data_IF_585006407892
#
_entry.id   IF_585006407892
#
_cell.length_a   1.000
_cell.length_b   1.000
_cell.length_c   1.000
_cell.angle_alpha   90.00
_cell.angle_beta   90.00
_cell.angle_gamma   90.00
#
_symmetry.space_group_name_H-M   'P 1'
#
loop_
_entity.id
_entity.type
_entity.pdbx_description
1 polymer ?
#
# COMPACT_ATOMS: atom_id res chain seq x y z
N UNK A 1 102.93 8.93 42.07
CA UNK A 1 101.86 8.56 42.98
C UNK A 1 100.71 9.58 43.36
N UNK A 2 99.82 10.13 43.39
CA UNK A 2 98.60 10.30 43.89
C UNK A 2 97.25 10.06 43.27
N UNK A 3 96.37 9.23 44.37
CA UNK A 3 94.83 8.09 43.22
C UNK A 3 94.31 8.98 43.23
N UNK A 4 93.53 8.44 42.11
CA UNK A 4 91.85 9.30 41.86
C UNK A 4 90.80 8.29 43.08
N UNK A 5 90.28 9.47 43.25
CA UNK A 5 88.76 9.21 44.21
C UNK A 5 88.02 8.80 43.38
N UNK A 6 87.06 7.98 42.99
CA UNK A 6 85.59 7.95 42.60
C UNK A 6 85.14 7.61 43.21
N UNK A 7 83.75 8.89 43.28
CA UNK A 7 82.56 8.99 44.16
C UNK A 7 81.49 8.01 44.05
N UNK A 8 81.25 7.18 44.21
CA UNK A 8 79.96 6.07 43.84
C UNK A 8 78.82 6.50 44.35
N UNK A 9 78.08 6.88 43.42
CA UNK A 9 76.81 7.35 43.80
C UNK A 9 76.00 6.41 44.08
N UNK A 10 75.38 5.93 45.36
CA UNK A 10 74.93 5.04 46.28
C UNK A 10 73.05 5.01 45.39
N UNK A 11 73.26 3.77 44.73
CA UNK A 11 71.63 3.60 44.84
C UNK A 11 70.53 3.42 45.59
N UNK A 12 69.84 4.13 45.59
CA UNK A 12 68.73 4.36 46.60
C UNK A 12 67.13 3.29 45.70
N UNK A 13 67.67 1.91 46.60
CA UNK A 13 66.35 1.25 46.17
C UNK A 13 65.30 1.17 47.12
N UNK A 14 64.26 1.79 45.95
CA UNK A 14 63.25 2.58 46.26
C UNK A 14 62.27 1.38 46.82
N UNK A 15 62.33 0.85 48.06
CA UNK A 15 61.20 -0.01 48.93
C UNK A 15 59.90 0.56 48.60
N UNK A 16 58.98 0.07 47.95
CA UNK A 16 57.58 -0.19 47.65
C UNK A 16 57.09 -0.67 49.08
N UNK A 17 56.15 0.84 49.30
CA UNK A 17 55.66 0.28 50.63
C UNK A 17 55.02 -1.06 51.18
N UNK A 18 54.99 -1.92 51.96
CA UNK A 18 54.25 -3.62 52.14
C UNK A 18 53.06 -2.60 52.29
N UNK A 19 51.54 -2.96 51.75
CA UNK A 19 50.27 -2.78 52.37
C UNK A 19 49.96 -3.89 53.08
N UNK A 20 48.99 -3.12 54.15
CA UNK A 20 48.43 -3.65 55.72
C UNK A 20 47.30 -4.86 54.81
N UNK A 21 47.20 -6.18 55.54
CA UNK A 21 46.35 -6.76 55.07
C UNK A 21 45.09 -6.50 55.50
N UNK A 22 45.23 -5.62 56.51
CA UNK A 22 43.30 -4.81 56.71
C UNK A 22 43.21 -3.78 55.18
N UNK A 23 43.64 -3.38 54.59
CA UNK A 23 44.01 -2.67 52.91
C UNK A 23 43.37 -3.56 52.31
N UNK A 24 44.61 -5.00 51.97
CA UNK A 24 44.29 -5.34 51.56
C UNK A 24 42.60 -6.29 51.01
N UNK A 25 42.25 -6.15 52.26
CA UNK A 25 40.86 -6.71 52.58
C UNK A 25 39.56 -5.87 51.98
N UNK A 26 39.82 -4.62 52.38
CA UNK A 26 38.86 -3.60 51.70
C UNK A 26 38.89 -3.16 50.17
N UNK A 27 40.28 -3.59 49.77
CA UNK A 27 40.73 -3.54 48.31
C UNK A 27 39.61 -4.50 47.54
N UNK A 28 39.64 -5.42 48.49
CA UNK A 28 38.88 -6.78 48.22
C UNK A 28 37.17 -6.64 47.68
N UNK A 29 37.32 -5.81 48.97
CA UNK A 29 35.62 -5.86 48.91
C UNK A 29 35.12 -4.48 47.95
N UNK A 30 36.11 -3.32 48.15
CA UNK A 30 36.32 -2.67 46.99
C UNK A 30 35.85 -2.61 45.49
N UNK A 31 36.65 -3.92 44.99
CA UNK A 31 36.78 -4.46 43.56
C UNK A 31 35.75 -5.68 43.55
N UNK A 32 35.04 -6.07 44.26
CA UNK A 32 34.09 -7.15 44.43
C UNK A 32 32.65 -6.16 44.21
N UNK A 33 32.43 -4.74 45.01
CA UNK A 33 31.31 -4.19 44.79
C UNK A 33 31.40 -3.22 43.62
N UNK A 34 32.86 -3.06 42.76
CA UNK A 34 33.02 -2.79 41.65
C UNK A 34 32.67 -3.30 40.35
N UNK A 35 32.59 -4.98 40.53
CA UNK A 35 32.38 -5.67 39.40
C UNK A 35 30.71 -6.09 39.64
N UNK A 36 30.10 -6.06 40.76
CA UNK A 36 28.26 -6.00 40.93
C UNK A 36 28.12 -5.14 40.00
N UNK A 37 28.68 -3.71 40.23
CA UNK A 37 28.01 -2.18 39.74
C UNK A 37 28.19 -2.86 38.26
N UNK A 38 29.72 -3.33 37.56
CA UNK A 38 29.76 -3.22 36.48
C UNK A 38 29.19 -4.48 35.85
N UNK A 39 28.40 -5.47 36.07
CA UNK A 39 27.59 -6.51 36.27
C UNK A 39 25.71 -6.01 35.83
N UNK A 40 25.52 -5.26 37.03
CA UNK A 40 24.19 -4.26 36.76
C UNK A 40 24.27 -3.25 35.67
N UNK A 41 25.26 -2.67 34.98
CA UNK A 41 25.23 -1.94 33.94
C UNK A 41 25.49 -2.69 32.60
N UNK A 42 25.96 -3.90 32.83
CA UNK A 42 26.06 -4.36 31.51
C UNK A 42 24.73 -4.59 31.41
N UNK A 43 23.75 -5.47 32.14
CA UNK A 43 22.05 -5.75 32.46
C UNK A 43 21.71 -4.83 31.53
N UNK A 44 22.17 -3.55 32.30
CA UNK A 44 20.92 -2.36 31.80
C UNK A 44 21.44 -1.86 30.49
N UNK A 45 22.26 -2.12 29.65
CA UNK A 45 22.60 -1.72 28.40
C UNK A 45 21.99 -2.91 27.79
N UNK A 46 21.73 -4.23 27.91
CA UNK A 46 21.67 -4.96 27.34
C UNK A 46 19.78 -4.87 27.36
N UNK A 47 19.10 -4.26 28.19
CA UNK A 47 17.93 -4.17 28.30
C UNK A 47 17.72 -3.05 27.17
N UNK A 48 18.25 -1.93 27.42
CA UNK A 48 17.79 -0.45 26.65
C UNK A 48 18.25 -0.54 25.03
N UNK A 49 19.37 -1.72 24.79
CA UNK A 49 19.94 -2.21 23.38
C UNK A 49 18.52 -2.76 23.19
N UNK A 50 17.40 -4.06 23.77
CA UNK A 50 16.38 -4.56 23.29
C UNK A 50 15.22 -3.94 23.16
N UNK A 51 15.19 -2.92 23.54
CA UNK A 51 13.74 -1.94 23.96
C UNK A 51 14.38 -0.71 22.43
N UNK A 52 15.49 -0.28 22.14
CA UNK A 52 16.26 0.12 21.01
C UNK A 52 15.56 -0.96 19.60
N UNK A 53 16.09 -1.75 19.75
CA UNK A 53 15.53 -2.46 18.71
C UNK A 53 14.14 -2.80 18.31
N UNK A 54 13.32 -2.83 19.43
CA UNK A 54 11.99 -2.90 19.55
C UNK A 54 11.38 -1.60 18.84
N UNK A 55 11.52 -0.46 19.24
CA UNK A 55 11.51 0.64 18.56
C UNK A 55 11.31 1.22 17.29
N UNK A 56 12.81 0.63 16.75
CA UNK A 56 13.09 0.88 15.23
C UNK A 56 12.44 0.29 14.40
N UNK A 57 12.45 -1.34 15.23
CA UNK A 57 10.91 -2.13 14.32
C UNK A 57 9.72 -1.45 13.95
N UNK A 58 9.59 -0.98 15.53
CA UNK A 58 7.83 -0.29 15.50
C UNK A 58 8.14 1.09 14.76
N UNK A 59 9.28 1.81 14.03
CA UNK A 59 9.20 2.99 13.21
C UNK A 59 9.68 2.43 12.43
N UNK A 60 10.23 1.43 12.02
CA UNK A 60 9.97 0.88 10.32
C UNK A 60 8.58 0.14 10.21
N UNK A 61 7.92 -0.16 11.08
CA UNK A 61 6.39 -0.49 10.39
C UNK A 61 5.47 0.45 10.43
N UNK A 62 5.93 1.71 11.02
CA UNK A 62 5.18 2.94 11.22
C UNK A 62 5.43 3.44 9.93
N UNK A 63 6.60 3.60 9.68
CA UNK A 63 7.02 4.44 7.76
C UNK A 63 6.64 3.84 6.95
N UNK A 64 6.80 2.11 7.12
CA UNK A 64 5.77 1.43 5.99
C UNK A 64 4.37 1.71 5.94
N UNK A 65 3.66 1.77 6.79
CA UNK A 65 2.50 1.97 7.02
C UNK A 65 1.60 3.64 6.91
N UNK A 66 2.98 4.54 7.06
CA UNK A 66 2.92 6.29 6.58
C UNK A 66 3.40 6.29 4.89
N UNK A 67 4.56 5.65 4.59
CA UNK A 67 5.23 5.96 3.15
C UNK A 67 3.89 4.94 2.33
N UNK A 68 3.73 4.04 2.99
CA UNK A 68 2.08 2.89 2.47
C UNK A 68 2.58 2.58 1.15
N UNK A 69 3.55 2.11 0.71
CA UNK A 69 4.45 1.55 -0.38
C UNK A 69 3.54 2.32 -1.52
N UNK A 70 3.88 3.43 -1.82
CA UNK A 70 3.38 3.80 -2.84
C UNK A 70 3.27 3.29 -4.34
N UNK A 71 2.65 2.47 -4.45
CA UNK A 71 2.89 1.27 -5.47
C UNK A 71 3.17 2.38 -6.60
N UNK A 72 4.25 2.71 -7.21
CA UNK A 72 4.17 3.71 -7.99
C UNK A 72 3.68 2.66 -9.63
N UNK A 73 2.60 2.66 -10.24
CA UNK A 73 2.64 2.01 -11.03
C UNK A 73 3.54 1.34 -12.37
N UNK A 74 3.61 0.48 -12.45
CA UNK A 74 5.21 0.07 -13.37
C UNK A 74 5.04 0.82 -14.62
N UNK A 75 6.48 1.40 -14.65
CA UNK A 75 6.86 2.23 -15.10
C UNK A 75 6.93 2.09 -16.75
N UNK A 76 5.79 2.57 -17.40
CA UNK A 76 5.37 2.32 -18.36
C UNK A 76 5.73 3.70 -19.70
N UNK A 77 6.25 3.18 -20.73
CA UNK A 77 6.61 4.04 -22.08
C UNK A 77 5.66 3.99 -22.65
N UNK A 78 4.32 4.68 -22.87
CA UNK A 78 2.98 4.76 -23.93
C UNK A 78 3.61 4.92 -25.27
N UNK A 79 4.08 4.16 -26.37
CA UNK A 79 4.27 4.46 -27.29
C UNK A 79 2.76 4.33 -27.93
N UNK A 80 2.40 5.06 -29.31
CA UNK A 80 1.06 5.35 -29.57
C UNK A 80 0.17 4.39 -30.21
N UNK A 81 1.02 3.05 -30.40
CA UNK A 81 0.12 1.83 -30.80
C UNK A 81 -0.19 1.19 -29.28
N UNK A 82 0.29 1.54 -28.47
CA UNK A 82 -0.70 1.12 -26.80
C UNK A 82 -1.68 2.19 -26.80
N UNK A 83 -1.26 3.57 -27.04
CA UNK A 83 -2.43 4.43 -26.90
C UNK A 83 -3.45 4.25 -27.63
N UNK A 84 -3.28 4.20 -29.11
CA UNK A 84 -4.37 3.20 -30.20
C UNK A 84 -5.08 2.30 -29.52
N UNK A 85 -4.51 1.48 -29.21
CA UNK A 85 -5.49 -0.09 -28.68
C UNK A 85 -6.12 0.24 -27.28
N UNK A 86 -5.79 0.86 -26.56
CA UNK A 86 -6.64 1.36 -25.25
C UNK A 86 -7.55 2.67 -25.67
N UNK A 87 -7.69 3.13 -26.49
CA UNK A 87 -8.70 4.43 -27.10
C UNK A 87 -9.53 3.41 -28.15
N UNK A 88 -8.83 2.47 -28.70
CA UNK A 88 -10.03 1.62 -29.34
C UNK A 88 -10.87 0.44 -28.54
N UNK A 89 -10.21 0.07 -27.61
CA UNK A 89 -11.10 -0.38 -26.82
C UNK A 89 -12.14 0.61 -25.75
N UNK A 90 -11.54 1.14 -25.76
CA UNK A 90 -12.51 2.42 -25.00
C UNK A 90 -13.78 2.58 -25.80
N UNK A 91 -13.85 2.98 -27.29
CA UNK A 91 -14.52 2.91 -27.99
C UNK A 91 -15.29 2.18 -28.18
N UNK A 92 -14.91 0.81 -28.53
CA UNK A 92 -15.24 -0.60 -28.96
C UNK A 92 -16.41 -0.61 -27.37
N UNK A 93 -16.25 -0.19 -26.27
CA UNK A 93 -16.91 0.00 -25.57
C UNK A 93 -18.08 1.04 -25.25
N UNK A 94 -17.91 2.25 -25.94
CA UNK A 94 -18.80 3.52 -25.93
C UNK A 94 -19.96 3.00 -26.88
N UNK A 95 -19.20 2.69 -28.23
CA UNK A 95 -20.16 1.99 -29.20
C UNK A 95 -21.19 1.53 -28.71
N UNK A 96 -20.49 0.55 -28.20
CA UNK A 96 -22.33 -0.65 -27.35
C UNK A 96 -23.12 -0.45 -26.61
N UNK A 97 -22.52 1.16 -26.01
CA UNK A 97 -23.32 1.41 -24.97
C UNK A 97 -24.26 3.18 -25.33
N UNK A 98 -24.28 3.52 -26.67
CA UNK A 98 -24.48 4.31 -27.72
C UNK A 98 -25.49 3.37 -28.72
N UNK A 99 -25.24 2.07 -28.98
CA UNK A 99 -26.35 1.75 -30.24
C UNK A 99 -27.50 1.57 -29.25
N UNK A 100 -28.66 1.84 -30.04
CA UNK A 100 -30.36 1.99 -29.58
C UNK A 100 -30.78 0.55 -29.14
N UNK A 101 -29.77 -0.45 -29.11
CA UNK A 101 -30.18 -1.72 -28.34
C UNK A 101 -29.72 -2.12 -27.43
N UNK A 102 -28.98 -0.73 -26.93
CA UNK A 102 -28.82 -0.86 -25.52
C UNK A 102 -28.33 -1.84 -25.07
N UNK A 103 -26.76 -3.22 -25.47
CA UNK A 103 -26.64 -4.52 -24.77
C UNK A 103 -26.22 -3.88 -23.57
N UNK A 104 -27.46 -4.68 -22.71
CA UNK A 104 -26.89 -5.05 -21.43
C UNK A 104 -25.81 -4.49 -20.34
N UNK A 105 -25.91 -3.44 -20.09
CA UNK A 105 -25.56 -2.20 -18.59
C UNK A 105 -24.14 -1.60 -18.74
N UNK A 106 -24.31 -0.89 -20.14
CA UNK A 106 -23.56 -0.16 -21.01
C UNK A 106 -24.10 1.19 -21.30
N UNK A 107 -24.35 2.27 -20.47
CA UNK A 107 -24.81 3.09 -20.88
C UNK A 107 -24.46 4.32 -21.64
N UNK A 108 -23.81 5.18 -22.53
CA UNK A 108 -23.21 6.23 -22.42
C UNK A 108 -24.36 7.22 -22.09
N UNK A 109 -23.82 8.47 -21.27
CA UNK A 109 -24.78 9.59 -21.73
C UNK A 109 -24.90 10.20 -22.35
N UNK A 110 -26.44 10.61 -22.16
CA UNK A 110 -27.16 11.12 -23.48
C UNK A 110 -25.99 12.79 -24.17
N UNK A 111 -25.73 12.45 -25.22
CA UNK A 111 -24.91 13.82 -25.71
C UNK A 111 -23.61 13.93 -25.67
N UNK A 112 -23.18 12.82 -25.07
CA UNK A 112 -21.40 12.11 -25.02
C UNK A 112 -20.85 12.03 -26.59
N UNK A 113 -20.02 13.07 -26.74
CA UNK A 113 -18.81 12.58 -28.10
C UNK A 113 -17.65 12.01 -27.83
N UNK A 114 -17.68 11.31 -28.38
CA UNK A 114 -16.36 10.28 -28.06
C UNK A 114 -14.92 11.00 -28.36
N UNK A 115 -15.17 11.59 -29.35
CA UNK A 115 -13.99 12.61 -30.16
C UNK A 115 -13.68 13.43 -28.74
N UNK A 116 -14.48 13.99 -28.44
CA UNK A 116 -13.61 15.08 -27.12
C UNK A 116 -13.29 14.20 -25.94
N UNK A 117 -13.40 12.76 -25.83
CA UNK A 117 -13.24 11.86 -24.82
C UNK A 117 -11.86 11.49 -25.14
N UNK A 118 -11.36 11.05 -26.66
CA UNK A 118 -10.26 10.86 -26.87
C UNK A 118 -9.13 12.25 -26.86
N UNK A 119 -9.71 13.21 -27.33
CA UNK A 119 -8.98 14.28 -27.51
C UNK A 119 -8.35 14.72 -25.71
N UNK A 120 -9.24 14.43 -25.06
CA UNK A 120 -8.95 14.56 -23.72
C UNK A 120 -7.80 13.12 -23.11
N UNK A 121 -7.81 12.44 -23.27
CA UNK A 121 -7.18 11.56 -23.09
C UNK A 121 -5.65 11.69 -23.74
N UNK A 122 -5.74 12.31 -25.07
CA UNK A 122 -4.42 12.23 -26.10
C UNK A 122 -3.40 13.34 -25.58
N UNK A 123 -4.31 14.30 -24.41
CA UNK A 123 -3.76 15.12 -24.39
C UNK A 123 -2.32 15.26 -23.02
N UNK A 124 -0.90 15.59 -22.89
CA UNK A 124 -0.18 15.27 -22.61
C UNK A 124 -0.17 15.38 -21.32
N UNK A 125 -0.84 16.13 -20.42
CA UNK A 125 -0.96 16.03 -18.85
C UNK A 125 -2.01 15.24 -18.95
N UNK A 126 -2.73 14.29 -19.26
CA UNK A 126 -3.45 12.90 -19.24
C UNK A 126 -2.26 11.77 -19.59
N UNK A 127 -1.41 11.29 -19.88
CA UNK A 127 -0.62 10.28 -20.33
C UNK A 127 -0.23 9.44 -19.37
N UNK A 128 -1.02 9.80 -17.64
CA UNK A 128 -0.95 8.76 -16.87
C UNK A 128 -2.27 8.00 -16.60
N UNK A 129 -3.80 8.80 -17.06
CA UNK A 129 -5.19 8.15 -17.01
C UNK A 129 -4.33 7.86 -18.29
N UNK A 130 -4.59 7.94 -19.69
CA UNK A 130 -3.95 7.13 -20.99
C UNK A 130 -3.01 5.81 -20.43
N UNK A 131 -2.01 5.85 -19.68
CA UNK A 131 -1.66 4.59 -19.48
C UNK A 131 -2.24 3.70 -18.21
N UNK A 132 -2.99 4.25 -17.15
CA UNK A 132 -3.79 3.26 -16.64
C UNK A 132 -5.10 2.44 -17.11
N UNK A 133 -5.49 3.32 -18.66
CA UNK A 133 -7.10 2.62 -19.38
C UNK A 133 -6.08 1.46 -20.22
N UNK A 134 -4.78 1.94 -20.53
CA UNK A 134 -4.21 0.93 -20.97
C UNK A 134 -3.92 -0.14 -20.06
N UNK A 135 -3.38 -0.44 -19.22
CA UNK A 135 -3.43 -1.14 -18.32
C UNK A 135 -4.92 -1.81 -17.48
N UNK A 136 -5.72 -1.12 -17.81
CA UNK A 136 -6.91 -1.76 -17.25
C UNK A 136 -7.01 -2.66 -18.86
N UNK A 137 -7.00 -2.26 -19.72
CA UNK A 137 -7.36 -3.30 -20.93
C UNK A 137 -6.45 -4.79 -21.02
N UNK A 138 -5.10 -4.31 -20.75
CA UNK A 138 -4.04 -5.31 -20.49
C UNK A 138 -4.33 -6.44 -19.40
N UNK A 139 -4.89 -6.04 -17.97
CA UNK A 139 -5.52 -6.65 -17.21
C UNK A 139 -6.96 -7.27 -17.36
N UNK A 140 -7.50 -7.50 -18.77
CA UNK A 140 -8.84 -8.27 -19.08
C UNK A 140 -9.81 -7.21 -18.38
N UNK A 141 -9.71 -6.05 -18.35
CA UNK A 141 -10.95 -5.05 -17.48
C UNK A 141 -11.12 -4.85 -19.24
N UNK A 142 -12.51 -4.01 -18.99
CA UNK A 142 -13.68 -3.72 -20.29
C UNK A 142 -13.81 -1.93 -19.48
N UNK A 143 -12.40 -1.03 -19.59
CA UNK A 143 -12.95 0.25 -19.39
C UNK A 143 -14.18 0.89 -20.26
N UNK A 144 -15.08 1.92 -19.76
CA UNK A 144 -16.18 2.36 -20.65
C UNK A 144 -15.93 3.92 -20.16
N UNK A 145 -16.33 4.49 -20.73
CA UNK A 145 -16.95 6.28 -20.41
C UNK A 145 -18.40 5.97 -19.93
N UNK A 146 -18.41 6.29 -18.13
CA UNK A 146 -19.96 6.05 -17.91
C UNK A 146 -20.21 7.06 -16.85
N UNK A 147 -19.72 8.93 -17.57
CA UNK A 147 -20.38 9.86 -16.93
C UNK A 147 -19.61 11.27 -17.28
N UNK A 148 -20.19 11.92 -17.86
CA UNK A 148 -19.83 13.57 -18.01
C UNK A 148 -19.85 14.65 -16.52
N UNK A 149 -18.93 15.32 -15.99
CA UNK A 149 -18.91 16.13 -14.97
C UNK A 149 -18.20 17.49 -15.56
N UNK A 150 -18.72 18.46 -15.45
CA UNK A 150 -18.05 19.88 -15.25
C UNK A 150 -16.42 19.75 -16.97
N UNK A 151 -17.28 19.12 -17.95
CA UNK A 151 -16.29 18.73 -19.23
C UNK A 151 -14.42 17.88 -18.72
N UNK A 152 -15.15 17.11 -17.52
CA UNK A 152 -13.95 15.85 -17.07
C UNK A 152 -15.14 14.42 -17.32
N UNK A 153 -14.59 13.71 -17.78
CA UNK A 153 -15.21 12.17 -18.48
C UNK A 153 -14.95 11.73 -17.04
N UNK A 154 -15.60 10.48 -16.84
CA UNK A 154 -15.36 9.12 -15.55
C UNK A 154 -14.96 7.95 -16.52
N UNK A 155 -13.92 7.25 -16.27
CA UNK A 155 -13.52 6.21 -17.55
C UNK A 155 -13.62 5.23 -15.83
N UNK A 156 -14.97 4.15 -16.17
CA UNK A 156 -14.79 3.10 -14.99
C UNK A 156 -14.63 1.33 -15.65
N UNK A 157 -14.35 0.45 -14.64
CA UNK A 157 -14.22 -0.88 -15.35
C UNK A 157 -15.59 -1.46 -15.25
N UNK A 158 -15.88 -1.80 -16.14
CA UNK A 158 -17.31 -2.72 -16.77
C UNK A 158 -17.38 -3.71 -17.30
N UNK A 159 -17.56 -4.49 -16.03
CA UNK A 159 -17.08 -6.06 -16.37
C UNK A 159 -18.36 -6.27 -15.58
N UNK A 160 -19.05 -7.73 -15.70
CA UNK A 160 -20.27 -8.30 -15.22
C UNK A 160 -19.58 -9.32 -14.04
N UNK A 161 -18.52 -9.65 -14.13
CA UNK A 161 -18.00 -10.22 -13.19
C UNK A 161 -17.07 -9.83 -12.43
N UNK A 162 -16.29 -9.63 -11.33
CA UNK A 162 -15.12 -9.83 -10.55
C UNK A 162 -14.01 -10.36 -11.47
N UNK A 163 -13.30 -10.02 -11.88
CA UNK A 163 -11.72 -10.48 -12.38
C UNK A 163 -11.06 -11.58 -11.61
N UNK A 164 -10.93 -12.69 -12.34
CA UNK A 164 -10.70 -14.08 -10.89
C UNK A 164 -9.31 -13.39 -10.53
N UNK A 165 -8.40 -12.90 -11.54
CA UNK A 165 -7.41 -12.91 -11.21
C UNK A 165 -7.31 -11.40 -9.68
N UNK A 166 -7.97 -10.79 -9.94
CA UNK A 166 -8.53 -9.76 -8.84
C UNK A 166 -9.57 -10.61 -7.31
N UNK A 167 -10.29 -11.21 -8.02
CA UNK A 167 -10.88 -12.17 -6.88
C UNK A 167 -9.91 -12.55 -5.44
N UNK A 168 -10.91 -12.84 -4.56
CA UNK A 168 -10.29 -13.11 -3.22
C UNK A 168 -9.71 -12.27 -2.85
N UNK A 169 -9.25 -10.96 -3.20
CA UNK A 169 -8.76 -9.72 -2.42
C UNK A 169 -9.66 -9.22 -0.43
N UNK A 170 -8.17 -8.87 0.02
CA UNK A 170 -8.98 -8.15 0.92
C UNK A 170 -8.89 -6.18 0.81
N UNK A 171 -9.18 -5.67 1.86
CA UNK A 171 -9.11 -4.24 1.14
C UNK A 171 -7.95 -3.62 0.83
N UNK A 172 -7.46 -3.27 1.84
CA UNK A 172 -5.83 -2.79 2.19
C UNK A 172 -4.49 -3.50 2.78
N UNK A 173 -3.95 -3.06 2.55
CA UNK A 173 -2.39 -3.89 3.43
C UNK A 173 -2.48 -4.62 4.47
N UNK A 174 -3.39 -3.74 5.68
CA UNK A 174 -3.65 -4.10 7.28
C UNK A 174 -4.41 -5.26 6.87
N UNK A 175 -5.67 -5.13 6.10
CA UNK A 175 -6.06 -6.39 6.53
C UNK A 175 -5.85 -7.41 5.92
N UNK A 176 -4.81 -7.40 4.76
CA UNK A 176 -3.76 -8.66 4.14
C UNK A 176 -2.55 -9.43 5.22
N UNK A 177 -2.23 -7.81 5.87
CA UNK A 177 -1.50 -8.86 7.37
C UNK A 177 -1.94 -9.48 8.41
N UNK A 178 -3.62 -9.21 8.24
CA UNK A 178 -4.08 -9.77 9.47
C UNK A 178 -4.75 -11.47 9.21
N UNK A 179 -4.90 -11.24 7.68
CA UNK A 179 -5.77 -12.29 7.09
C UNK A 179 -4.50 -13.57 6.63
N UNK A 180 -3.24 -12.69 6.42
CA UNK A 180 -2.34 -13.89 5.80
C UNK A 180 -2.36 -13.82 4.25
N UNK A 181 -1.28 -13.59 3.55
CA UNK A 181 -1.07 -13.65 1.93
C UNK A 181 -1.43 -15.26 1.32
N UNK A 182 -1.41 -15.99 2.20
CA UNK A 182 -1.65 -17.35 1.66
C UNK A 182 -3.40 -17.69 1.46
N UNK A 183 -4.07 -16.61 2.21
CA UNK A 183 -5.41 -17.09 2.57
C UNK A 183 -6.36 -15.44 1.10
N UNK A 184 -5.52 -14.89 0.86
CA UNK A 184 -6.33 -13.87 0.16
C UNK A 184 -5.13 -13.63 -1.10
N UNK A 185 -5.86 -13.03 -2.02
CA UNK A 185 -4.82 -12.76 -3.32
C UNK A 185 -5.05 -11.12 -3.07
N UNK A 186 -3.87 -10.37 -1.64
CA UNK A 186 -3.55 -9.54 -1.30
C UNK A 186 -5.11 -8.64 -1.63
N UNK A 187 -4.53 -7.04 -1.28
CA UNK A 187 -5.55 -5.97 -1.28
C UNK A 187 -5.59 -4.88 -2.57
N UNK A 188 -6.97 -4.77 -2.71
CA UNK A 188 -7.94 -3.92 -3.62
C UNK A 188 -6.86 -2.53 -3.50
N UNK A 189 -6.58 -1.62 -2.55
CA UNK A 189 -5.83 -0.24 -2.76
C UNK A 189 -4.70 -0.83 -3.39
N UNK A 190 -3.54 -1.47 -3.23
CA UNK A 190 -2.08 -1.91 -3.52
C UNK A 190 -2.47 -2.50 -5.05
N UNK A 191 -3.64 -3.35 -5.06
CA UNK A 191 -3.94 -3.66 -6.81
C UNK A 191 -4.28 -2.15 -7.42
N UNK A 192 -4.99 -1.33 -6.97
CA UNK A 192 -5.07 -0.25 -7.98
C UNK A 192 -4.35 0.43 -8.31
N UNK A 193 -3.27 0.55 -7.22
CA UNK A 193 -2.42 1.57 -7.29
C UNK A 193 -1.11 1.32 -8.43
N UNK A 194 -1.16 -0.28 -8.77
CA UNK A 194 -0.75 -1.13 -9.63
C UNK A 194 -0.55 -0.62 -10.75
N UNK A 195 -1.86 -0.65 -11.26
CA UNK A 195 -2.81 -0.29 -12.04
C UNK A 195 -2.48 1.29 -12.73
N UNK A 196 -2.06 2.02 -11.32
CA UNK A 196 -2.53 3.24 -11.55
C UNK A 196 -3.83 3.58 -11.49
N UNK A 197 -5.11 2.99 -11.26
CA UNK A 197 -6.56 3.81 -11.33
C UNK A 197 -6.25 3.94 -9.54
N UNK A 198 -7.42 4.77 -9.41
CA UNK A 198 -8.24 4.78 -8.25
C UNK A 198 -9.50 3.36 -7.60
N UNK A 199 -9.39 3.11 -6.40
CA UNK A 199 -10.89 2.57 -6.37
C UNK A 199 -11.88 3.72 -6.88
N UNK A 200 -12.86 2.88 -7.42
CA UNK A 200 -14.19 3.66 -8.24
C UNK A 200 -14.88 3.94 -6.81
N UNK A 201 -15.17 5.32 -7.03
CA UNK A 201 -15.99 6.10 -6.05
C UNK A 201 -17.28 5.20 -5.55
N UNK A 202 -18.26 5.78 -4.61
CA UNK A 202 -19.09 5.01 -4.25
C UNK A 202 -20.55 5.43 -5.09
N UNK A 203 -20.38 6.45 -5.12
CA UNK A 203 -21.62 6.90 -6.14
C UNK A 203 -21.54 6.90 -7.45
N UNK A 204 -20.18 6.78 -8.44
CA UNK A 204 -20.38 6.39 -9.51
C UNK A 204 -20.27 5.03 -9.53
N UNK A 205 -20.22 4.13 -8.06
CA UNK A 205 -20.37 2.45 -8.12
C UNK A 205 -21.86 2.30 -8.22
N UNK A 206 -22.43 2.92 -7.64
CA UNK A 206 -24.16 2.71 -7.69
C UNK A 206 -24.80 3.15 -8.92
N UNK A 207 -24.41 4.47 -9.41
CA UNK A 207 -25.16 5.30 -10.92
C UNK A 207 -24.48 3.86 -11.92
N UNK A 208 -23.59 3.55 -12.00
CA UNK A 208 -23.08 2.62 -12.89
C UNK A 208 -23.47 1.01 -12.46
N UNK A 209 -23.88 0.83 -11.30
CA UNK A 209 -23.70 -0.52 -11.53
C UNK A 209 -25.37 -0.96 -10.97
N UNK A 210 -26.83 0.36 -11.65
CA UNK A 210 -27.69 -0.10 -11.43
C UNK A 210 -28.32 -0.01 -13.04
N UNK A 211 -27.41 0.19 -13.91
CA UNK A 211 -27.62 0.04 -15.64
C UNK A 211 -27.50 -1.68 -15.63
N UNK A 212 -26.68 -2.38 -15.22
CA UNK A 212 -26.79 -3.95 -15.59
C UNK A 212 -27.63 -4.68 -15.76
N UNK A 213 -27.93 -5.30 -16.77
CA UNK A 213 -29.31 -6.08 -17.12
C UNK A 213 -29.22 -7.51 -16.35
N UNK A 214 -28.48 -7.74 -15.69
CA UNK A 214 -28.17 -9.12 -14.67
C UNK A 214 -28.32 -9.06 -13.24
N UNK A 215 -29.40 -9.88 -13.41
CA UNK A 215 -30.41 -9.20 -11.49
C UNK A 215 -29.20 -10.43 -10.42
N UNK A 216 -28.25 -10.80 -10.95
CA UNK A 216 -26.96 -11.41 -9.96
C UNK A 216 -26.13 -11.42 -10.22
N UNK A 217 -24.79 -10.41 -10.76
CA UNK A 217 -23.71 -10.23 -10.79
C UNK A 217 -23.09 -10.41 -9.06
N UNK A 218 -22.11 -11.86 -9.11
CA UNK A 218 -21.61 -12.00 -8.31
C UNK A 218 -20.09 -11.52 -8.12
N UNK A 219 -20.63 -10.11 -7.83
CA UNK A 219 -19.24 -8.85 -7.78
C UNK A 219 -19.39 -8.49 -6.38
N UNK A 220 -18.77 -8.46 -5.94
CA UNK A 220 -18.08 -7.66 -4.22
C UNK A 220 -17.35 -7.11 -3.96
N UNK A 221 -17.17 -5.88 -5.20
CA UNK A 221 -16.12 -5.12 -5.58
C UNK A 221 -16.06 -4.25 -4.56
N UNK A 222 -14.47 -3.99 -3.89
CA UNK A 222 -14.03 -2.99 -2.88
C UNK A 222 -14.10 -1.56 -3.52
N UNK A 223 -15.01 -0.64 -2.98
CA UNK A 223 -14.63 0.83 -3.71
C UNK A 223 -14.42 1.47 -2.88
N UNK A 224 -14.08 2.76 -2.99
CA UNK A 224 -13.19 3.62 -1.93
C UNK A 224 -14.52 4.22 -0.68
N UNK A 225 -13.20 3.56 0.45
CA UNK A 225 -13.61 3.91 1.43
C UNK A 225 -13.28 5.45 2.13
N UNK A 226 -13.97 5.72 3.05
CA UNK A 226 -14.05 7.22 3.82
C UNK A 226 -12.78 6.69 4.96
N UNK A 227 -12.53 7.82 5.58
CA UNK A 227 -11.41 8.12 6.52
C UNK A 227 -12.38 6.80 8.20
N UNK A 228 -13.69 7.73 8.00
CA UNK A 228 -14.61 7.19 9.03
C UNK A 228 -15.00 5.95 9.08
N UNK A 229 -15.14 4.84 7.84
CA UNK A 229 -15.60 3.66 7.47
C UNK A 229 -14.39 2.88 7.78
N UNK A 230 -12.60 3.48 7.70
CA UNK A 230 -11.79 2.84 7.44
C UNK A 230 -11.54 2.66 9.12
N UNK A 231 -11.61 3.57 9.82
CA UNK A 231 -11.35 3.76 11.81
C UNK A 231 -11.98 2.84 12.23
N UNK A 232 -13.22 2.59 11.76
CA UNK A 232 -14.46 1.35 12.28
C UNK A 232 -13.81 -0.01 11.64
N UNK A 233 -12.50 0.04 11.10
CA UNK A 233 -12.55 -1.41 10.63
C UNK A 233 -13.27 -1.98 9.43
N UNK A 234 -14.10 -1.43 8.55
CA UNK A 234 -15.34 -1.25 7.59
C UNK A 234 -14.34 -1.17 6.16
N UNK A 235 -15.11 -1.51 5.21
CA UNK A 235 -14.46 -0.91 3.34
C UNK A 235 -15.72 -1.35 3.07
N UNK A 236 -16.07 -0.18 1.99
CA UNK A 236 -17.37 -0.58 1.34
C UNK A 236 -17.34 -1.39 0.26
N UNK A 237 -18.35 -1.70 0.12
CA UNK A 237 -18.09 -3.45 -1.02
C UNK A 237 -19.65 -2.81 -2.21
N UNK A 238 -19.25 -2.16 -3.34
CA UNK A 238 -20.46 -2.45 -4.28
C UNK A 238 -20.67 -3.77 -4.87
N UNK A 239 -22.44 -4.15 -5.08
CA UNK A 239 -22.33 -5.50 -5.32
C UNK A 239 -23.90 -5.12 -6.19
N UNK A 240 -24.40 -6.07 -7.06
CA UNK A 240 -25.75 -5.95 -7.53
C UNK A 240 -26.21 -7.69 -6.93
N UNK A 241 -27.22 -7.68 -6.39
CA UNK A 241 -27.99 -8.33 -5.65
C UNK A 241 -29.59 -8.01 -6.18
N UNK A 242 -30.43 -8.87 -6.63
CA UNK A 242 -31.59 -8.80 -6.73
C UNK A 242 -32.02 -7.89 -7.89
N UNK A 243 -31.33 -7.65 -8.98
CA UNK A 243 -31.90 -6.40 -9.52
C UNK A 243 -31.44 -4.95 -9.00
N UNK A 244 -30.92 -4.73 -7.90
CA UNK A 244 -30.56 -3.21 -7.69
C UNK A 244 -29.24 -3.53 -7.18
N UNK A 245 -28.47 -2.14 -7.41
CA UNK A 245 -27.63 -2.06 -7.02
C UNK A 245 -27.20 -1.52 -5.42
N UNK A 246 -25.96 -1.93 -4.50
CA UNK A 246 -25.90 -1.52 -3.23
C UNK A 246 -24.80 -1.74 -2.88
N UNK A 247 -24.28 -0.62 -2.01
CA UNK A 247 -22.87 -0.45 -1.25
C UNK A 247 -23.22 -1.42 0.22
N UNK A 248 -22.41 -2.13 0.56
CA UNK A 248 -22.26 -2.35 1.93
C UNK A 248 -21.54 -2.26 2.30
N UNK A 249 -20.99 -1.53 4.10
CA UNK A 249 -19.68 -2.00 4.63
C UNK A 249 -19.30 -3.43 4.98
N UNK A 250 -18.51 -4.05 4.86
CA UNK A 250 -17.82 -5.24 5.43
C UNK A 250 -16.55 -4.58 6.14
N UNK A 251 -16.49 -5.87 7.15
CA UNK A 251 -15.02 -5.54 7.85
C UNK A 251 -13.87 -6.13 6.32
N UNK A 252 -12.83 -4.74 6.31
CA UNK A 252 -11.89 -4.95 5.20
C UNK A 252 -10.97 -6.17 5.26
N UNK A 253 -11.30 -6.99 5.97
CA UNK A 253 -10.32 -8.33 6.03
C UNK A 253 -11.40 -9.25 5.36
N UNK A 254 -12.58 -9.17 5.20
CA UNK A 254 -13.43 -10.23 4.36
C UNK A 254 -12.63 -10.35 2.75
N UNK A 255 -13.07 -11.48 2.73
CA UNK A 255 -12.10 -12.24 1.33
C UNK A 255 -13.17 -13.18 0.74
N UNK A 256 -13.02 -13.71 -0.40
CA UNK A 256 -14.06 -14.59 -1.27
C UNK A 256 -13.52 -14.79 -2.82
N UNK A 257 -14.32 -15.41 -3.26
CA UNK A 257 -14.32 -15.97 -4.71
C UNK A 257 -14.89 -14.81 -5.20
N UNK A 258 -15.39 -14.20 -4.50
CA UNK A 258 -16.22 -12.85 -5.60
C UNK A 258 -15.76 -11.48 -5.02
N UNK A 259 -15.14 -11.13 -3.85
CA UNK A 259 -14.52 -10.30 -3.73
C UNK A 259 -13.49 -9.87 -4.11
N UNK A 260 -13.68 -8.78 -5.22
CA UNK A 260 -12.45 -8.11 -6.01
C UNK A 260 -12.47 -6.45 -5.64
N UNK A 261 -12.15 -5.87 -6.65
CA UNK A 261 -12.67 -4.38 -6.56
C UNK A 261 -12.53 -3.31 -8.21
N UNK A 262 -12.77 -2.60 -8.06
CA UNK A 262 -13.13 -2.16 -9.23
C UNK A 262 -12.38 -0.32 -9.61
N UNK A 263 -11.86 0.13 -10.27
CA UNK A 263 -11.22 1.05 -10.36
C UNK A 263 -12.09 1.88 -11.59
N UNK A 264 -12.35 3.55 -11.24
CA UNK A 264 -12.95 4.53 -11.71
C UNK A 264 -11.17 5.72 -12.00
N UNK A 265 -11.02 6.00 -13.36
CA UNK A 265 -10.68 7.49 -13.11
C UNK A 265 -11.25 8.59 -13.62
N UNK A 266 -11.14 10.24 -13.41
CA UNK A 266 -11.54 11.25 -13.77
C UNK A 266 -10.16 11.54 -15.43
N UNK A 267 -11.06 12.10 -16.13
CA UNK A 267 -9.64 12.46 -17.35
C UNK A 267 -10.65 14.12 -17.70
#
# INVERSE_FOLDING_TARGET
>A
MKAVAEEKVADEATATPAISDERRDEIRDELSNLDEQERAAVEALGEAQAELARIQTERRELMDELLGDAVQPDALELTPAMADGAINALKAEFDKGADETRKAGYRVQEGMDFAAVEAKLRATENEEQLKAVYRMVQAGSRPAVVCEEGGRYCIAETFGQTLSERANCVYDRKAERQVGRENCNGNAVTQSQKIGVPLMEGDIAKAHMVEFPDTDQYCYDYIQATPEERERGGAPCASRYSGGACVRVFNARNHGDFRGWRGALWV
#
